data_IF_564940298030
#
_entry.id   IF_564940298030
#
_cell.length_a   1.000
_cell.length_b   1.000
_cell.length_c   1.000
_cell.angle_alpha   90.00
_cell.angle_beta   90.00
_cell.angle_gamma   90.00
#
_symmetry.space_group_name_H-M   'P 1'
#
loop_
_entity.id
_entity.type
_entity.pdbx_description
1 polymer ?
#
# COMPACT_ATOMS: atom_id res chain seq x y z
N UNK A 1 6.36 46.42 8.63
CA UNK A 1 5.47 46.96 7.08
C UNK A 1 5.69 45.93 5.72
N UNK A 2 5.76 44.59 5.87
CA UNK A 2 5.58 43.86 4.20
C UNK A 2 4.12 44.13 3.81
N UNK A 3 3.56 44.76 2.69
CA UNK A 3 2.23 44.32 2.13
C UNK A 3 2.43 43.10 1.64
N UNK A 4 1.89 42.20 2.34
CA UNK A 4 1.49 40.74 1.40
C UNK A 4 0.38 41.13 -0.07
N UNK A 5 0.93 40.94 -0.90
CA UNK A 5 0.47 41.32 -2.48
C UNK A 5 -0.50 40.20 -2.60
N UNK A 6 -1.89 40.62 -2.33
CA UNK A 6 -2.70 39.28 -2.31
C UNK A 6 -2.79 39.29 -4.31
N UNK A 7 -2.57 38.51 -4.57
CA UNK A 7 -3.06 38.36 -6.26
C UNK A 7 -4.23 38.35 -6.47
N UNK A 8 -4.85 39.15 -6.40
CA UNK A 8 -6.56 38.89 -6.33
C UNK A 8 -6.65 38.25 -8.36
N UNK A 9 -6.98 37.20 -8.09
CA UNK A 9 -7.58 36.54 -9.71
C UNK A 9 -9.03 37.14 -10.33
N UNK A 10 -8.47 37.99 -10.84
CA UNK A 10 -9.59 38.92 -11.98
C UNK A 10 -10.59 37.78 -12.50
N UNK A 11 -11.31 37.57 -11.72
CA UNK A 11 -12.91 37.13 -11.62
C UNK A 11 -13.89 37.58 -12.98
N UNK A 12 -13.10 38.46 -13.31
CA UNK A 12 -13.87 38.73 -14.84
C UNK A 12 -13.78 38.22 -15.84
N UNK A 13 -12.32 37.95 -16.15
CA UNK A 13 -11.83 36.53 -17.11
C UNK A 13 -12.05 35.23 -16.41
N UNK A 14 -13.02 35.20 -15.56
CA UNK A 14 -12.55 33.93 -14.80
C UNK A 14 -13.33 32.49 -15.72
N UNK A 15 -13.36 31.50 -16.02
CA UNK A 15 -14.18 30.50 -16.77
C UNK A 15 -15.44 30.46 -15.65
N UNK A 16 -16.78 29.51 -15.80
CA UNK A 16 -17.47 29.34 -15.10
C UNK A 16 -17.22 28.12 -13.69
N UNK A 17 -16.60 27.41 -14.33
CA UNK A 17 -16.15 26.61 -13.78
C UNK A 17 -15.22 27.14 -12.18
N UNK A 18 -14.44 27.97 -12.50
CA UNK A 18 -13.29 28.83 -11.98
C UNK A 18 -13.90 29.47 -11.29
N UNK A 19 -14.82 30.21 -11.19
CA UNK A 19 -16.25 30.75 -10.70
C UNK A 19 -16.37 30.19 -9.33
N UNK A 20 -17.18 28.54 -10.05
CA UNK A 20 -17.90 28.16 -9.62
C UNK A 20 -16.84 26.70 -8.17
N UNK A 21 -15.42 26.96 -8.58
CA UNK A 21 -14.32 26.46 -7.52
C UNK A 21 -14.23 27.26 -6.60
N UNK A 22 -14.08 28.77 -6.43
CA UNK A 22 -14.03 30.03 -6.18
C UNK A 22 -14.72 29.92 -4.95
N UNK A 23 -16.15 29.47 -5.49
CA UNK A 23 -17.32 30.22 -4.47
C UNK A 23 -17.26 28.83 -3.93
N UNK A 24 -17.02 27.60 -3.85
CA UNK A 24 -17.17 26.29 -3.01
C UNK A 24 -15.67 26.20 -2.48
N UNK A 25 -14.63 26.88 -2.56
CA UNK A 25 -13.68 26.69 -1.48
C UNK A 25 -14.07 28.35 -0.55
N UNK A 26 -14.38 29.29 -0.99
CA UNK A 26 -14.87 30.19 0.14
C UNK A 26 -15.77 29.45 1.09
N UNK A 27 -17.14 29.06 0.65
CA UNK A 27 -17.98 27.91 1.47
C UNK A 27 -16.84 27.01 2.79
N UNK A 28 -15.99 26.32 2.24
CA UNK A 28 -15.84 25.49 3.09
C UNK A 28 -15.15 26.22 4.34
N UNK A 29 -14.06 27.43 3.39
CA UNK A 29 -12.96 28.09 4.46
C UNK A 29 -13.98 28.50 5.51
N UNK A 30 -15.24 29.36 5.03
CA UNK A 30 -16.16 29.75 5.63
C UNK A 30 -16.49 28.72 7.19
N UNK A 31 -17.25 27.64 6.01
CA UNK A 31 -17.73 26.40 7.39
C UNK A 31 -16.60 25.81 8.20
N UNK A 32 -15.40 25.55 7.71
CA UNK A 32 -14.43 25.09 8.55
C UNK A 32 -13.62 26.09 9.74
N UNK A 33 -13.99 27.77 9.50
CA UNK A 33 -13.27 28.82 10.79
C UNK A 33 -14.26 28.87 11.52
N UNK A 34 -16.11 27.96 11.43
CA UNK A 34 -16.80 28.59 12.32
C UNK A 34 -16.70 27.31 12.99
N UNK A 35 -16.41 26.11 12.23
CA UNK A 35 -16.62 25.11 13.40
C UNK A 35 -15.22 23.86 12.14
N UNK A 36 -14.17 23.79 12.88
CA UNK A 36 -13.05 22.91 12.22
C UNK A 36 -13.54 21.63 11.84
N UNK A 37 -14.96 20.72 12.98
CA UNK A 37 -15.39 19.64 12.92
C UNK A 37 -16.48 19.39 12.30
N UNK A 38 -16.58 20.66 11.15
CA UNK A 38 -17.57 20.15 10.18
C UNK A 38 -17.68 19.56 9.14
N UNK A 39 -18.83 18.39 9.10
CA UNK A 39 -18.79 17.94 7.87
C UNK A 39 -19.02 18.81 6.08
N UNK A 40 -17.74 18.86 5.44
CA UNK A 40 -17.22 19.88 4.28
C UNK A 40 -18.25 19.14 3.15
N UNK A 41 -18.74 17.69 3.45
CA UNK A 41 -19.85 17.33 2.52
C UNK A 41 -20.73 18.59 2.14
N UNK A 42 -21.52 18.81 3.46
CA UNK A 42 -22.97 19.13 2.99
C UNK A 42 -22.71 20.73 2.66
N UNK A 43 -21.33 21.63 2.34
CA UNK A 43 -21.08 22.52 2.05
C UNK A 43 -20.84 22.69 0.55
N UNK A 44 -20.35 21.86 0.16
CA UNK A 44 -19.95 21.42 -1.50
C UNK A 44 -21.53 21.37 -2.25
N UNK A 45 -21.91 22.18 -3.07
CA UNK A 45 -22.85 22.35 -3.86
C UNK A 45 -23.48 20.85 -4.61
N UNK A 46 -24.79 20.39 -4.63
CA UNK A 46 -25.11 19.29 -5.07
C UNK A 46 -24.70 19.03 -6.31
N UNK A 47 -25.03 19.96 -7.32
CA UNK A 47 -24.76 20.55 -8.37
C UNK A 47 -23.42 20.58 -9.30
N UNK A 48 -22.58 20.50 -8.07
CA UNK A 48 -20.58 20.92 -8.17
C UNK A 48 -20.40 19.61 -8.89
N UNK A 49 -21.18 17.85 -8.51
CA UNK A 49 -20.11 17.71 -9.59
C UNK A 49 -21.19 17.16 -10.95
N UNK A 50 -22.32 17.94 -11.12
CA UNK A 50 -23.15 17.72 -12.36
C UNK A 50 -22.46 18.74 -13.40
N UNK A 51 -21.79 19.69 -12.92
CA UNK A 51 -21.37 20.83 -13.87
C UNK A 51 -19.89 20.17 -14.19
N UNK A 52 -19.24 19.17 -13.31
CA UNK A 52 -18.03 18.85 -14.19
C UNK A 52 -18.44 17.75 -14.67
N UNK A 53 -19.62 16.72 -14.74
CA UNK A 53 -20.28 15.51 -15.76
C UNK A 53 -20.52 16.04 -16.84
N UNK A 54 -21.37 17.74 -17.15
CA UNK A 54 -20.87 17.66 -18.34
C UNK A 54 -20.24 17.75 -19.36
N UNK A 55 -19.80 17.10 -20.46
CA UNK A 55 -18.80 17.07 -21.47
C UNK A 55 -19.06 18.23 -22.32
N UNK A 56 -18.63 19.82 -22.21
CA UNK A 56 -17.90 20.20 -22.80
C UNK A 56 -16.31 19.78 -23.26
N UNK A 57 -15.92 19.56 -24.30
CA UNK A 57 -14.49 19.59 -25.02
C UNK A 57 -13.76 18.70 -24.05
N UNK A 58 -12.99 17.70 -23.99
CA UNK A 58 -12.30 17.17 -23.88
C UNK A 58 -10.45 17.68 -24.31
N UNK A 59 -10.69 17.97 -25.52
CA UNK A 59 -9.50 18.47 -26.49
C UNK A 59 -8.60 19.57 -25.65
N UNK A 60 -8.58 20.29 -24.79
CA UNK A 60 -7.28 21.24 -24.58
C UNK A 60 -7.46 21.25 -22.80
N UNK A 61 -7.34 20.05 -22.23
CA UNK A 61 -6.72 20.51 -21.07
C UNK A 61 -5.07 20.80 -20.45
N UNK A 62 -5.32 21.81 -19.90
CA UNK A 62 -4.08 21.94 -19.35
C UNK A 62 -3.43 20.88 -18.46
N UNK A 63 -1.95 20.79 -18.57
CA UNK A 63 -1.84 19.66 -17.42
C UNK A 63 -1.83 20.46 -16.39
N UNK A 64 -2.15 19.60 -15.07
CA UNK A 64 -2.52 20.11 -13.83
C UNK A 64 -1.22 20.23 -13.36
N UNK A 65 -1.25 21.93 -13.20
CA UNK A 65 -0.20 22.97 -12.39
C UNK A 65 0.31 22.03 -10.62
N UNK A 66 1.60 21.37 -10.75
CA UNK A 66 1.60 21.06 -9.81
C UNK A 66 1.29 22.27 -8.53
N UNK A 67 0.27 21.84 -7.81
CA UNK A 67 -0.15 22.43 -6.70
C UNK A 67 1.28 22.84 -5.58
N UNK A 68 1.74 24.14 -5.98
CA UNK A 68 2.54 24.27 -4.67
C UNK A 68 1.80 24.44 -3.28
N UNK A 69 1.58 23.67 -2.60
CA UNK A 69 1.00 24.28 -1.25
C UNK A 69 2.23 25.19 -0.27
N UNK A 70 1.59 26.10 0.13
CA UNK A 70 2.56 27.17 0.83
C UNK A 70 3.20 26.66 2.06
N UNK A 71 2.93 25.84 2.64
CA UNK A 71 3.81 24.77 3.42
C UNK A 71 4.39 23.95 3.34
N UNK A 72 5.61 24.12 3.15
CA UNK A 72 6.83 22.70 3.40
C UNK A 72 6.47 21.84 4.29
N UNK A 73 5.52 20.81 4.21
CA UNK A 73 5.50 19.42 5.25
C UNK A 73 7.11 19.50 5.73
N UNK A 74 7.04 19.35 6.96
CA UNK A 74 8.76 19.21 8.14
C UNK A 74 9.05 18.03 6.66
N UNK A 75 10.32 17.81 6.27
CA UNK A 75 11.07 16.49 6.19
C UNK A 75 10.64 15.43 6.90
N UNK A 76 10.01 14.53 6.51
CA UNK A 76 9.43 13.04 6.86
C UNK A 76 10.69 12.54 8.50
N UNK A 77 11.72 12.28 7.37
CA UNK A 77 12.92 11.77 8.18
C UNK A 77 13.90 12.87 9.23
N UNK A 78 13.66 13.68 8.78
CA UNK A 78 13.86 14.97 9.91
C UNK A 78 13.47 14.99 10.75
N UNK A 79 12.18 15.02 10.78
CA UNK A 79 11.05 15.10 12.28
C UNK A 79 11.15 13.56 12.68
N UNK A 80 11.50 12.14 12.09
CA UNK A 80 11.85 11.18 12.31
C UNK A 80 13.15 11.09 13.60
N UNK A 81 14.16 11.38 12.82
CA UNK A 81 15.36 11.60 13.29
C UNK A 81 15.47 12.47 14.42
N UNK A 82 14.68 13.33 14.30
CA UNK A 82 14.70 14.54 15.47
C UNK A 82 14.21 13.77 16.94
N UNK A 83 12.90 12.54 16.51
CA UNK A 83 11.84 12.57 17.90
C UNK A 83 12.50 11.15 18.54
N UNK A 84 13.83 10.29 17.43
CA UNK A 84 14.05 9.25 17.50
C UNK A 84 15.24 8.98 19.36
N UNK A 85 14.65 7.95 20.11
CA UNK A 85 15.16 8.16 21.41
C UNK A 85 15.81 6.76 22.22
N UNK A 86 14.98 6.06 21.44
CA UNK A 86 15.21 4.55 22.13
C UNK A 86 15.30 3.62 20.85
N UNK A 87 16.19 2.47 20.50
CA UNK A 87 16.04 1.69 19.46
C UNK A 87 15.69 -0.23 19.96
N UNK A 88 15.03 -0.95 19.80
CA UNK A 88 15.25 -2.32 20.09
C UNK A 88 14.55 -3.20 18.87
N UNK A 89 16.25 -4.15 19.20
CA UNK A 89 16.13 -5.22 17.91
C UNK A 89 14.53 -5.84 18.09
N UNK A 90 14.04 -5.74 17.12
CA UNK A 90 12.79 -6.42 17.38
C UNK A 90 12.86 -8.22 16.89
N UNK A 91 13.89 -8.11 15.83
CA UNK A 91 14.00 -9.43 15.33
C UNK A 91 15.58 -9.37 14.83
N UNK A 92 16.67 -10.36 14.81
CA UNK A 92 17.64 -10.24 14.81
C UNK A 92 18.10 -9.68 13.43
N UNK A 93 19.64 -8.75 13.45
CA UNK A 93 19.88 -7.88 12.56
C UNK A 93 21.03 -8.56 11.59
N UNK A 94 21.17 -8.99 10.32
CA UNK A 94 21.96 -9.72 9.97
C UNK A 94 23.49 -8.94 9.74
N UNK A 95 24.41 -9.93 8.94
CA UNK A 95 25.99 -9.53 9.11
C UNK A 95 25.74 -8.12 8.57
N UNK A 96 25.33 -8.20 7.42
CA UNK A 96 25.29 -7.04 6.12
C UNK A 96 24.48 -5.45 6.96
N UNK A 97 23.19 -5.96 7.46
CA UNK A 97 22.79 -4.67 8.46
C UNK A 97 23.55 -3.65 9.24
N UNK A 98 24.17 -5.28 10.24
CA UNK A 98 24.90 -4.40 11.00
C UNK A 98 26.63 -3.64 10.78
N UNK A 99 27.23 -4.62 9.19
CA UNK A 99 28.01 -3.89 8.85
C UNK A 99 27.62 -2.50 8.02
N UNK A 100 26.45 -2.13 7.24
CA UNK A 100 25.83 -1.08 7.10
C UNK A 100 25.30 0.10 8.23
N UNK A 101 25.30 -0.33 9.59
CA UNK A 101 24.87 0.65 10.48
C UNK A 101 25.96 1.10 11.19
N UNK A 102 27.47 0.41 11.25
CA UNK A 102 28.18 0.67 11.66
C UNK A 102 29.35 1.87 10.94
N UNK A 103 29.22 2.18 9.56
CA UNK A 103 29.39 3.16 8.76
C UNK A 103 28.88 4.61 9.58
N UNK A 104 27.82 4.59 9.81
CA UNK A 104 27.18 5.75 10.31
C UNK A 104 27.51 5.63 12.03
N UNK A 105 28.09 5.06 12.37
CA UNK A 105 28.49 5.26 13.86
C UNK A 105 30.57 5.90 13.90
N UNK A 106 30.93 6.13 15.04
CA UNK A 106 32.30 6.86 14.72
C UNK A 106 33.51 6.07 14.58
N UNK A 107 34.46 6.19 13.67
CA UNK A 107 35.37 5.49 13.02
C UNK A 107 36.23 3.97 14.33
N UNK A 108 36.15 4.19 15.57
CA UNK A 108 36.17 3.28 16.67
C UNK A 108 35.32 2.15 16.87
N UNK A 109 34.02 2.51 16.57
CA UNK A 109 33.01 1.40 17.17
C UNK A 109 33.13 -0.04 16.17
N UNK A 110 33.03 -1.13 17.19
CA UNK A 110 32.35 -2.61 16.57
C UNK A 110 31.20 -2.96 16.58
N UNK A 111 31.01 -3.65 15.74
CA UNK A 111 29.62 -4.90 15.22
C UNK A 111 29.03 -4.64 16.96
N UNK A 112 29.62 -4.99 18.36
CA UNK A 112 28.71 -5.00 19.42
C UNK A 112 28.63 -4.27 19.92
N UNK A 113 28.87 -2.54 18.91
CA UNK A 113 28.66 -1.60 19.78
C UNK A 113 27.40 -1.23 19.41
N UNK A 114 27.22 -1.46 18.11
CA UNK A 114 25.91 -1.37 17.21
C UNK A 114 24.28 -1.92 17.99
N UNK A 115 24.71 -2.72 18.97
CA UNK A 115 23.53 -3.83 19.93
C UNK A 115 23.36 -2.90 21.12
N UNK A 116 24.31 -1.43 21.12
CA UNK A 116 23.82 -0.63 22.44
C UNK A 116 22.70 0.45 22.08
N UNK A 117 21.64 0.69 22.67
CA UNK A 117 20.57 1.40 22.76
C UNK A 117 21.21 3.09 21.75
N UNK A 118 22.34 3.58 22.71
CA UNK A 118 22.90 4.74 22.10
C UNK A 118 23.45 4.56 21.06
N UNK A 119 24.19 3.83 20.53
CA UNK A 119 25.03 3.23 19.12
C UNK A 119 23.19 2.98 18.15
N UNK A 120 22.87 2.49 18.21
CA UNK A 120 21.34 1.84 17.52
C UNK A 120 21.01 3.35 17.20
N UNK A 121 20.55 4.14 18.36
CA UNK A 121 19.50 4.98 17.85
C UNK A 121 20.88 6.07 17.07
N UNK A 122 22.19 6.58 17.21
CA UNK A 122 22.83 7.30 16.44
C UNK A 122 22.73 6.82 14.86
N UNK A 123 23.29 5.19 15.18
CA UNK A 123 23.31 5.51 13.27
C UNK A 123 22.30 5.10 12.69
N UNK A 124 20.86 4.68 13.24
CA UNK A 124 19.75 5.37 12.66
C UNK A 124 19.55 6.58 12.33
N UNK A 125 19.07 7.25 12.78
CA UNK A 125 19.48 8.88 13.02
C UNK A 125 19.87 9.43 11.41
N UNK A 126 21.68 8.76 11.32
CA UNK A 126 22.63 9.06 10.46
C UNK A 126 21.84 8.35 9.24
N UNK A 127 21.68 7.21 9.09
CA UNK A 127 21.17 6.63 8.01
C UNK A 127 19.87 6.80 7.62
N UNK A 128 18.66 7.26 8.64
CA UNK A 128 17.32 8.37 8.03
C UNK A 128 18.03 9.67 7.20
N UNK A 129 18.47 10.42 7.81
CA UNK A 129 19.08 11.20 6.89
C UNK A 129 19.89 11.58 6.33
N UNK A 130 20.91 10.46 5.93
CA UNK A 130 21.76 10.69 4.33
C UNK A 130 21.54 9.52 3.48
N UNK A 131 20.52 8.36 3.96
CA UNK A 131 20.15 7.75 2.69
C UNK A 131 19.08 8.26 1.35
N UNK A 132 19.40 7.86 0.62
CA UNK A 132 18.60 8.33 -0.84
C UNK A 132 17.25 7.59 -0.55
N UNK A 133 16.03 8.09 -0.63
CA UNK A 133 15.00 8.29 -0.52
C UNK A 133 14.11 7.45 -2.44
N UNK A 134 13.77 5.99 -1.54
CA UNK A 134 13.03 5.40 -2.77
C UNK A 134 11.58 5.87 -3.10
N UNK A 135 11.26 6.08 -2.23
CA UNK A 135 9.76 6.40 -2.08
C UNK A 135 8.95 6.47 -0.36
N UNK A 136 8.46 8.01 -0.39
CA UNK A 136 8.31 9.00 0.99
C UNK A 136 6.62 8.80 0.45
N UNK A 137 5.57 8.33 1.22
CA UNK A 137 4.02 8.40 1.59
C UNK A 137 4.55 9.28 3.53
N UNK A 138 3.91 10.25 3.02
CA UNK A 138 4.37 11.14 4.98
C UNK A 138 3.36 10.37 5.74
N UNK A 139 2.25 10.04 5.37
CA UNK A 139 1.26 9.94 6.00
C UNK A 139 1.66 8.07 6.75
N UNK A 140 2.53 7.33 5.59
CA UNK A 140 2.55 5.92 6.37
C UNK A 140 3.95 5.48 6.12
N UNK A 141 4.88 6.52 5.59
CA UNK A 141 6.42 5.88 5.81
C UNK A 141 7.35 6.18 4.86
N UNK A 142 8.67 6.17 4.75
CA UNK A 142 10.02 5.70 3.64
C UNK A 142 10.33 4.90 3.47
N UNK A 143 10.90 4.50 2.45
CA UNK A 143 11.81 3.73 1.80
C UNK A 143 12.89 3.88 1.43
N UNK A 144 14.22 3.42 2.16
CA UNK A 144 15.34 4.33 2.30
C UNK A 144 16.46 3.35 1.62
N UNK A 145 17.15 3.66 0.30
CA UNK A 145 18.57 2.82 -0.08
C UNK A 145 19.41 2.61 0.80
N UNK A 146 19.78 1.88 1.16
CA UNK A 146 20.91 1.78 2.31
C UNK A 146 22.31 1.26 1.81
N UNK A 147 22.11 0.71 0.92
CA UNK A 147 23.49 -0.16 0.50
C UNK A 147 22.90 -0.24 -1.15
N UNK A 148 23.84 -0.85 -1.99
CA UNK A 148 23.33 -1.75 -3.41
C UNK A 148 22.75 -2.99 -3.20
N UNK A 149 22.46 -3.54 -1.99
CA UNK A 149 21.88 -4.87 -1.56
C UNK A 149 20.75 -5.01 -0.42
N UNK A 150 20.78 -3.23 -0.06
CA UNK A 150 19.92 -3.26 1.60
C UNK A 150 19.04 -1.83 1.28
N UNK A 151 17.81 -2.27 1.78
CA UNK A 151 16.73 -1.44 1.96
C UNK A 151 16.03 -1.28 3.56
N UNK A 152 16.07 0.16 3.70
CA UNK A 152 15.39 0.25 5.24
C UNK A 152 13.79 0.74 4.91
N UNK A 153 12.73 -0.19 4.62
CA UNK A 153 11.60 0.61 5.28
C UNK A 153 11.14 1.17 6.53
N UNK A 154 10.80 2.22 6.45
CA UNK A 154 10.19 2.71 7.95
C UNK A 154 8.43 2.70 7.73
N UNK A 155 8.17 2.37 8.64
CA UNK A 155 6.67 2.25 8.47
C UNK A 155 6.37 2.77 10.18
N UNK A 156 4.97 4.15 9.94
CA UNK A 156 4.61 4.30 11.28
C UNK A 156 3.50 3.48 11.89
N UNK A 157 2.88 3.50 12.89
CA UNK A 157 1.64 2.77 13.66
C UNK A 157 2.48 1.09 14.03
N UNK A 158 1.66 0.78 14.35
CA UNK A 158 1.42 -0.56 15.22
C UNK A 158 2.50 -1.69 14.94
N UNK A 159 2.68 -2.32 16.19
CA UNK A 159 3.26 -3.71 16.64
C UNK A 159 2.54 -4.89 15.39
N UNK A 160 2.42 -4.59 14.20
CA UNK A 160 2.25 -5.47 12.87
C UNK A 160 3.70 -5.68 12.44
N UNK A 161 3.96 -7.11 12.41
CA UNK A 161 5.27 -7.57 11.93
C UNK A 161 4.74 -8.47 10.70
N UNK A 162 3.78 -8.53 10.23
CA UNK A 162 3.17 -9.01 9.40
C UNK A 162 4.18 -9.36 7.79
N UNK A 163 4.48 -7.74 7.20
CA UNK A 163 5.82 -8.09 6.32
C UNK A 163 6.85 -8.67 6.59
N UNK A 164 7.78 -8.33 7.75
CA UNK A 164 8.79 -8.94 8.31
C UNK A 164 8.78 -10.62 8.19
N UNK A 165 7.52 -11.07 9.40
CA UNK A 165 7.16 -12.26 9.64
C UNK A 165 7.04 -13.01 7.92
N UNK A 166 6.27 -12.54 7.11
CA UNK A 166 6.06 -13.28 6.21
C UNK A 166 7.04 -13.20 5.21
N UNK A 167 8.06 -12.47 4.91
CA UNK A 167 9.27 -12.26 4.51
C UNK A 167 10.25 -13.44 4.54
N UNK A 168 10.00 -13.74 6.26
CA UNK A 168 10.89 -14.54 6.78
C UNK A 168 10.94 -15.90 6.28
N UNK A 169 9.18 -16.12 6.31
CA UNK A 169 8.50 -17.48 6.03
C UNK A 169 8.84 -17.69 4.51
N UNK A 170 8.74 -16.94 3.58
CA UNK A 170 8.83 -16.85 2.22
C UNK A 170 10.32 -17.39 2.29
N UNK A 171 11.18 -16.56 3.08
CA UNK A 171 12.97 -17.36 2.92
C UNK A 171 13.25 -18.39 3.55
N UNK A 172 12.53 -18.80 4.46
CA UNK A 172 12.80 -20.39 5.01
C UNK A 172 11.62 -21.69 4.04
N UNK A 173 10.86 -21.14 3.83
CA UNK A 173 9.80 -22.27 2.75
C UNK A 173 9.84 -22.40 1.48
N UNK A 174 10.19 -21.02 0.60
CA UNK A 174 10.21 -20.81 -0.65
C UNK A 174 11.44 -19.79 -1.35
N UNK A 175 12.82 -20.15 -0.84
CA UNK A 175 13.90 -19.42 -0.99
C UNK A 175 14.31 -18.80 -2.67
N UNK A 176 13.67 -19.64 -3.35
CA UNK A 176 13.44 -19.06 -4.83
C UNK A 176 12.79 -18.19 -5.21
N UNK A 177 11.48 -17.65 -4.58
CA UNK A 177 10.42 -17.44 -4.69
C UNK A 177 11.00 -15.89 -4.74
N UNK A 178 10.74 -14.74 -5.95
CA UNK A 178 11.20 -13.36 -6.42
C UNK A 178 10.93 -12.81 -5.67
N UNK A 179 10.97 -12.90 -3.65
CA UNK A 179 10.36 -11.93 -2.82
C UNK A 179 11.94 -11.32 -1.71
N UNK A 180 12.12 -9.97 -1.67
CA UNK A 180 13.07 -9.71 -0.52
C UNK A 180 13.28 -10.14 0.54
N UNK A 181 14.46 -10.23 1.09
CA UNK A 181 14.74 -11.37 2.18
C UNK A 181 15.11 -10.32 3.13
N UNK A 182 14.43 -11.14 4.04
CA UNK A 182 14.90 -10.12 5.62
C UNK A 182 15.76 -9.79 6.16
N UNK A 183 16.91 -8.78 6.71
CA UNK A 183 17.39 -8.33 7.58
C UNK A 183 17.76 -8.10 8.55
N UNK A 184 16.68 -8.45 9.20
CA UNK A 184 16.05 -7.64 10.83
C UNK A 184 15.07 -6.49 10.77
N UNK A 185 14.70 -6.81 12.15
CA UNK A 185 13.43 -5.40 12.34
C UNK A 185 13.77 -4.86 13.83
N UNK A 186 14.15 -3.43 13.65
CA UNK A 186 13.92 -2.70 14.64
C UNK A 186 12.89 -1.95 14.72
N UNK A 187 12.49 -1.50 15.97
CA UNK A 187 11.50 -0.61 17.24
C UNK A 187 12.15 0.63 17.20
N UNK A 188 11.89 1.95 16.47
CA UNK A 188 12.44 3.03 16.86
C UNK A 188 11.71 3.52 17.26
N UNK A 189 11.26 4.54 18.73
CA UNK A 189 10.04 4.85 19.26
C UNK A 189 8.54 4.46 18.48
N UNK A 190 8.42 5.21 17.89
CA UNK A 190 6.65 5.08 17.45
C UNK A 190 6.59 4.09 15.53
N UNK A 191 7.85 3.89 15.24
CA UNK A 191 7.81 3.36 13.72
C UNK A 191 8.97 2.36 14.35
N UNK A 192 8.59 1.33 12.79
CA UNK A 192 9.28 -0.09 12.90
C UNK A 192 10.40 0.52 11.40
N UNK A 193 11.31 0.08 11.71
CA UNK A 193 12.37 -0.18 10.53
C UNK A 193 12.83 -1.79 9.78
N UNK A 194 12.12 -2.02 8.69
CA UNK A 194 12.51 -3.29 8.41
C UNK A 194 13.24 -3.32 7.40
N UNK A 195 14.63 -4.08 7.59
CA UNK A 195 15.71 -4.36 6.70
C UNK A 195 15.56 -5.16 5.91
N UNK A 196 15.76 -5.33 4.18
CA UNK A 196 15.39 -6.36 3.87
C UNK A 196 16.58 -5.81 1.97
N UNK A 197 16.30 -7.02 1.58
CA UNK A 197 17.15 -6.77 0.44
C UNK A 197 17.18 -6.18 -0.81
N UNK A 198 17.54 -4.73 -1.33
CA UNK A 198 16.93 -3.77 -2.24
C UNK A 198 17.10 -5.07 -3.67
N UNK A 199 16.33 -4.35 -4.58
CA UNK A 199 15.97 -5.02 -5.57
C UNK A 199 16.39 -4.09 -6.69
N UNK A 200 17.66 -4.10 -7.19
CA UNK A 200 17.53 -2.90 -8.33
C UNK A 200 17.39 -3.31 -9.48
N UNK A 201 15.99 -2.45 -9.84
CA UNK A 201 14.97 -3.07 -10.99
C UNK A 201 14.23 -1.55 -10.89
N UNK A 202 13.11 -1.37 -12.19
CA UNK A 202 12.23 -0.82 -12.18
C UNK A 202 10.61 -1.39 -11.61
N UNK A 203 9.50 -0.40 -11.72
CA UNK A 203 8.28 -1.20 -10.63
C UNK A 203 8.32 -1.08 -12.60
N UNK A 204 6.64 -2.61 -12.54
CA UNK A 204 5.94 -2.59 -13.40
C UNK A 204 5.14 -1.30 -14.11
N UNK A 205 4.59 -0.96 -13.28
CA UNK A 205 4.00 0.51 -13.28
C UNK A 205 4.98 1.56 -14.20
N UNK A 206 6.15 1.70 -13.93
CA UNK A 206 6.18 2.59 -14.19
C UNK A 206 7.04 2.11 -15.75
N UNK A 207 6.91 1.08 -16.72
CA UNK A 207 7.44 0.34 -17.95
C UNK A 207 5.97 0.21 -18.76
N UNK A 208 4.99 -0.42 -17.88
CA UNK A 208 3.74 -0.73 -17.92
C UNK A 208 3.16 -0.52 -19.64
N UNK A 209 2.82 0.90 -19.68
CA UNK A 209 3.01 2.00 -21.15
C UNK A 209 3.15 2.01 -22.02
N UNK A 210 4.88 1.45 -22.11
CA UNK A 210 5.81 0.90 -23.62
C UNK A 210 5.68 -0.50 -23.58
N UNK A 211 5.41 -1.67 -22.96
CA UNK A 211 5.66 -3.18 -22.79
C UNK A 211 4.38 -2.87 -24.25
N UNK A 212 4.77 -4.31 -25.32
CA UNK A 212 4.04 -4.95 -26.35
C UNK A 212 3.25 -5.75 -25.68
N UNK A 213 1.96 -6.08 -26.02
CA UNK A 213 1.09 -7.23 -25.58
C UNK A 213 1.79 -8.14 -25.47
N UNK A 214 3.04 -8.87 -26.55
CA UNK A 214 4.01 -9.70 -26.16
C UNK A 214 4.61 -10.08 -24.35
N UNK A 215 5.04 -8.77 -24.44
CA UNK A 215 6.01 -8.55 -23.00
C UNK A 215 4.99 -8.36 -22.09
N UNK A 216 3.64 -8.07 -21.72
CA UNK A 216 2.54 -8.32 -20.79
C UNK A 216 2.23 -9.43 -20.78
N UNK A 217 1.97 -10.26 -21.94
CA UNK A 217 1.86 -11.68 -21.97
C UNK A 217 2.94 -12.98 -21.16
N UNK A 218 4.43 -12.41 -21.66
CA UNK A 218 5.04 -12.91 -20.88
C UNK A 218 5.30 -12.50 -19.34
N UNK A 219 5.12 -11.48 -19.11
CA UNK A 219 5.07 -11.32 -17.90
C UNK A 219 4.07 -11.50 -16.74
N UNK A 220 2.55 -11.88 -17.41
CA UNK A 220 1.79 -12.59 -16.80
C UNK A 220 2.09 -14.24 -16.67
N UNK A 221 2.85 -14.35 -17.92
CA UNK A 221 3.21 -16.45 -17.37
C UNK A 221 3.93 -16.34 -15.79
N UNK A 222 5.11 -15.47 -16.25
CA UNK A 222 6.18 -15.37 -15.27
C UNK A 222 5.21 -15.50 -14.02
N UNK A 223 4.48 -14.16 -13.93
CA UNK A 223 3.68 -14.04 -12.34
C UNK A 223 3.11 -15.10 -11.69
N UNK A 224 2.32 -16.03 -12.82
CA UNK A 224 1.46 -16.80 -12.75
C UNK A 224 2.27 -18.16 -11.90
N UNK A 225 3.45 -18.82 -12.73
CA UNK A 225 4.48 -19.20 -12.52
C UNK A 225 4.97 -19.45 -10.61
N UNK A 226 5.02 -17.97 -10.34
CA UNK A 226 5.11 -17.99 -9.21
C UNK A 226 3.99 -17.72 -8.25
N UNK A 227 2.89 -17.43 -8.68
CA UNK A 227 2.21 -17.92 -7.45
C UNK A 227 1.07 -19.11 -7.41
N UNK A 228 1.37 -19.93 -8.52
CA UNK A 228 0.81 -21.47 -8.31
C UNK A 228 2.19 -22.24 -7.13
N UNK A 229 3.62 -21.65 -7.40
CA UNK A 229 4.31 -21.75 -6.32
C UNK A 229 4.02 -21.23 -5.36
N UNK A 230 3.38 -20.00 -4.77
CA UNK A 230 3.05 -19.23 -3.86
C UNK A 230 2.42 -19.67 -3.00
N UNK A 231 0.94 -20.81 -4.21
CA UNK A 231 -0.62 -21.10 -3.51
C UNK A 231 0.04 -22.66 -2.81
N UNK A 232 1.46 -23.46 -3.23
CA UNK A 232 1.53 -24.48 -2.76
C UNK A 232 2.21 -24.47 -1.12
N UNK A 233 2.25 -23.13 -0.52
CA UNK A 233 3.22 -23.19 0.67
C UNK A 233 2.22 -23.91 1.54
N UNK A 234 2.52 -24.61 2.69
CA UNK A 234 2.15 -25.22 4.19
C UNK A 234 1.42 -24.38 5.08
N UNK A 235 0.00 -24.49 5.08
CA UNK A 235 -0.28 -23.49 6.34
C UNK A 235 -0.20 -24.47 7.51
N UNK A 236 0.79 -24.09 8.35
CA UNK A 236 1.48 -24.59 9.04
C UNK A 236 0.29 -23.70 10.79
N UNK A 237 -0.17 -22.93 10.06
CA UNK A 237 -1.21 -22.47 11.89
C UNK A 237 -2.44 -22.78 11.16
N UNK A 238 -3.50 -22.68 12.43
CA UNK A 238 -4.79 -23.05 12.40
C UNK A 238 -5.73 -22.01 11.80
N UNK A 239 -4.83 -20.94 11.66
CA UNK A 239 -5.45 -19.47 11.77
C UNK A 239 -5.30 -18.84 10.45
N UNK A 240 -6.15 -18.05 9.72
CA UNK A 240 -6.12 -16.84 8.78
C UNK A 240 -5.33 -15.75 8.65
N UNK A 241 -5.02 -15.07 8.06
CA UNK A 241 -3.89 -14.16 8.08
C UNK A 241 -2.54 -14.36 8.31
N UNK A 242 -1.43 -13.32 8.94
CA UNK A 242 -0.27 -13.37 8.37
C UNK A 242 0.18 -14.76 9.73
N UNK A 243 1.57 -14.78 9.48
CA UNK A 243 2.29 -16.70 9.37
C UNK A 243 2.69 -16.49 10.84
N UNK A 244 2.38 -15.61 11.74
CA UNK A 244 2.73 -15.51 13.32
C UNK A 244 1.27 -15.44 13.71
N UNK A 245 0.65 -15.03 13.54
CA UNK A 245 -0.68 -14.63 14.71
C UNK A 245 -1.39 -13.66 14.51
N UNK A 246 -0.76 -12.38 13.05
CA UNK A 246 -0.99 -11.29 13.01
C UNK A 246 -2.77 -11.35 12.50
N UNK A 247 -3.06 -11.59 12.13
CA UNK A 247 -4.42 -11.92 12.34
C UNK A 247 -4.87 -11.65 10.94
N UNK A 248 -6.18 -11.89 9.83
CA UNK A 248 -6.95 -10.85 9.00
C UNK A 248 -6.99 -10.10 8.80
N UNK A 249 -6.48 -9.21 7.80
CA UNK A 249 -6.68 -8.23 6.95
C UNK A 249 -7.57 -7.64 5.90
N UNK A 250 -8.74 -6.71 6.34
CA UNK A 250 -9.62 -6.74 4.91
C UNK A 250 -9.58 -4.95 5.03
N UNK A 251 -10.23 -4.90 4.05
CA UNK A 251 -10.58 -3.42 3.83
C UNK A 251 -11.74 -3.07 4.07
N UNK A 252 -12.26 -2.11 4.89
CA UNK A 252 -13.17 -1.47 5.21
C UNK A 252 -13.26 -0.32 4.57
N UNK A 253 -14.92 0.60 4.92
CA UNK A 253 -15.04 1.51 4.50
C UNK A 253 -14.20 2.96 4.45
N UNK A 254 -14.27 3.44 3.68
CA UNK A 254 -13.32 5.00 3.45
C UNK A 254 -11.42 4.79 3.46
N UNK A 255 -11.50 3.21 3.41
CA UNK A 255 -10.18 2.90 3.44
C UNK A 255 -9.62 2.54 4.85
N UNK A 256 -10.28 2.38 5.84
CA UNK A 256 -9.86 1.92 6.82
C UNK A 256 -9.46 0.33 6.60
N UNK A 257 -8.16 -0.10 7.44
CA UNK A 257 -8.06 -1.51 7.16
C UNK A 257 -8.50 -1.83 8.67
N UNK A 258 -9.38 -2.89 8.95
CA UNK A 258 -9.93 -3.56 9.81
C UNK A 258 -8.83 -5.05 9.85
N UNK A 259 -8.80 -5.39 11.54
CA UNK A 259 -8.07 -6.28 11.69
C UNK A 259 -8.65 -7.35 13.08
N UNK A 260 -8.74 -9.11 12.20
CA UNK A 260 -9.18 -9.55 13.99
C UNK A 260 -8.03 -11.30 13.50
N UNK A 261 -7.92 -11.33 14.90
CA UNK A 261 -7.40 -12.67 14.93
C UNK A 261 -8.56 -13.59 15.63
N UNK A 262 -8.05 -15.02 15.33
CA UNK A 262 -8.92 -16.24 15.19
C UNK A 262 -9.45 -16.57 14.71
N UNK A 263 -9.49 -16.16 13.39
CA UNK A 263 -10.18 -16.31 11.92
C UNK A 263 -9.63 -17.82 11.65
N UNK A 264 -10.60 -18.94 11.33
CA UNK A 264 -10.28 -20.19 10.93
C UNK A 264 -10.92 -20.81 9.46
N UNK A 265 -11.77 -20.34 9.40
CA UNK A 265 -12.68 -20.68 8.37
C UNK A 265 -13.05 -19.93 7.44
N UNK A 266 -13.02 -20.33 5.91
CA UNK A 266 -13.65 -19.73 5.15
C UNK A 266 -14.99 -18.84 5.58
N UNK A 267 -16.10 -19.36 6.22
CA UNK A 267 -16.82 -18.61 6.76
C UNK A 267 -16.81 -17.35 7.84
N UNK A 268 -16.08 -17.69 8.85
CA UNK A 268 -15.57 -16.40 9.34
C UNK A 268 -15.31 -15.52 9.42
N UNK A 269 -14.19 -15.91 7.87
CA UNK A 269 -13.40 -14.71 6.75
C UNK A 269 -14.59 -14.06 6.36
N UNK A 270 -15.70 -14.45 5.64
CA UNK A 270 -16.34 -13.43 5.11
C UNK A 270 -17.27 -13.07 5.99
N UNK A 271 -17.50 -13.94 6.46
CA UNK A 271 -18.56 -12.82 8.21
C UNK A 271 -17.63 -11.55 8.72
N UNK A 272 -16.20 -11.83 9.03
CA UNK A 272 -15.76 -11.10 9.42
C UNK A 272 -15.57 -9.64 8.29
N UNK A 273 -15.58 -10.13 7.15
CA UNK A 273 -15.54 -9.14 5.57
C UNK A 273 -17.22 -8.37 5.51
N UNK A 274 -17.90 -8.44 6.20
CA UNK A 274 -19.39 -8.31 5.71
C UNK A 274 -19.55 -7.32 7.52
N UNK A 275 -18.51 -7.79 8.48
CA UNK A 275 -19.00 -7.32 9.55
C UNK A 275 -18.29 -5.91 9.54
N UNK A 276 -17.83 -5.31 8.14
CA UNK A 276 -17.31 -3.72 8.09
C UNK A 276 -17.92 -2.92 7.92
N UNK A 277 -19.33 -3.00 7.70
CA UNK A 277 -20.49 -1.82 8.23
C UNK A 277 -21.67 -2.39 8.74
N UNK A 278 -21.70 -2.65 9.57
CA UNK A 278 -22.75 -3.81 10.60
C UNK A 278 -23.57 -2.31 11.08
N UNK A 279 -22.91 -1.45 11.09
CA UNK A 279 -23.39 0.41 11.53
C UNK A 279 -24.47 0.90 10.49
N UNK A 280 -23.59 0.48 9.00
CA UNK A 280 -24.28 1.42 7.82
C UNK A 280 -25.10 1.08 6.96
N UNK A 281 -25.18 -0.50 6.72
CA UNK A 281 -25.80 -1.15 5.92
C UNK A 281 -27.19 -2.31 7.17
N UNK A 282 -28.37 -2.16 6.85
CA UNK A 282 -29.51 -3.15 7.57
C UNK A 282 -28.97 -4.42 7.39
N UNK A 283 -29.19 -5.33 8.55
CA UNK A 283 -29.04 -6.83 8.27
C UNK A 283 -29.63 -7.23 7.68
N UNK A 284 -30.71 -7.07 7.13
CA UNK A 284 -31.19 -7.45 5.53
C UNK A 284 -30.62 -6.86 4.15
N UNK A 285 -30.53 -6.19 4.03
CA UNK A 285 -29.09 -6.06 3.36
C UNK A 285 -28.28 -6.80 3.29
N UNK A 286 -27.43 -6.90 4.42
CA UNK A 286 -25.95 -7.51 4.82
C UNK A 286 -26.34 -9.36 4.33
N UNK A 287 -27.68 -9.92 4.81
CA UNK A 287 -28.02 -10.57 4.72
C UNK A 287 -28.36 -11.45 2.84
N UNK A 288 -28.82 -10.36 2.35
CA UNK A 288 -29.36 -10.36 0.82
C UNK A 288 -27.91 -10.58 -0.02
N UNK A 289 -27.34 -10.11 0.25
CA UNK A 289 -25.95 -9.89 -0.41
C UNK A 289 -24.87 -11.12 0.02
N UNK A 290 -25.03 -11.25 1.38
CA UNK A 290 -24.51 -12.98 2.15
C UNK A 290 -24.93 -14.43 0.89
N UNK A 291 -26.19 -14.21 0.86
CA UNK A 291 -26.95 -15.23 0.36
C UNK A 291 -26.65 -15.35 -1.14
N UNK A 292 -25.98 -14.44 -1.92
CA UNK A 292 -25.26 -14.77 -3.22
C UNK A 292 -24.10 -15.33 -3.06
N UNK A 293 -23.62 -15.32 -2.55
CA UNK A 293 -22.06 -16.32 -2.16
C UNK A 293 -22.45 -18.10 -2.12
N UNK A 294 -21.73 -18.35 -3.03
CA UNK A 294 -21.33 -20.10 -2.93
C UNK A 294 -21.26 -20.46 -1.89
N UNK A 295 -21.57 -22.01 -1.66
CA UNK A 295 -21.15 -22.98 -0.56
C UNK A 295 -19.20 -22.39 -0.13
N UNK A 296 -19.19 -22.44 1.24
CA UNK A 296 -17.83 -22.33 1.70
C UNK A 296 -16.61 -23.42 1.43
N UNK A 297 -15.47 -23.30 0.78
CA UNK A 297 -14.64 -24.67 1.12
C UNK A 297 -13.77 -23.82 1.70
N UNK A 298 -13.05 -24.67 2.62
CA UNK A 298 -11.66 -24.40 3.44
C UNK A 298 -10.74 -24.36 2.41
N UNK A 299 -10.21 -24.03 1.33
CA UNK A 299 -9.07 -23.95 0.53
C UNK A 299 -8.42 -22.64 0.91
N UNK A 300 -7.25 -22.83 1.77
CA UNK A 300 -6.63 -21.58 1.79
C UNK A 300 -5.01 -21.53 1.33
N UNK A 301 -4.49 -20.34 1.20
CA UNK A 301 -3.67 -20.47 0.08
C UNK A 301 -2.72 -19.44 0.79
N UNK A 302 -1.27 -19.56 0.81
CA UNK A 302 -0.38 -18.32 0.59
C UNK A 302 -1.22 -17.21 -0.08
N UNK A 303 -1.43 -16.16 0.38
CA UNK A 303 -1.55 -14.74 -0.95
C UNK A 303 -0.59 -13.25 -0.74
N UNK A 304 -0.65 -13.01 -1.28
CA UNK A 304 0.05 -11.61 -1.68
C UNK A 304 -0.62 -10.53 -0.31
N UNK A 305 -2.24 -10.29 -0.94
CA UNK A 305 -2.86 -9.26 -0.58
C UNK A 305 -2.77 -8.14 -1.15
N UNK A 306 -1.82 -7.38 -1.88
CA UNK A 306 -1.96 -6.09 -2.35
C UNK A 306 -0.91 -6.35 -3.82
N UNK A 307 -1.37 -7.13 -4.52
CA UNK A 307 -0.18 -7.54 -6.21
C UNK A 307 -0.96 -5.90 -7.02
N UNK A 308 -0.22 -5.21 -7.21
CA UNK A 308 -0.64 -4.16 -8.15
C UNK A 308 0.98 -3.99 -8.67
N UNK A 309 1.02 -3.30 -10.27
CA UNK A 309 2.18 -3.10 -11.27
C UNK A 309 3.26 -2.24 -10.53
N UNK A 310 2.72 -1.06 -9.31
CA UNK A 310 3.76 -0.85 -8.58
C UNK A 310 4.76 -1.95 -7.46
N UNK A 311 4.16 -2.45 -7.42
CA UNK A 311 4.94 -4.13 -6.55
C UNK A 311 5.32 -4.70 -6.97
N UNK A 312 5.28 -4.81 -8.29
CA UNK A 312 5.75 -5.92 -9.39
C UNK A 312 7.26 -5.18 -9.77
N UNK A 313 8.54 -6.06 -9.72
CA UNK A 313 9.51 -5.21 -9.72
C UNK A 313 9.93 -6.26 -11.54
N UNK A 314 10.68 -5.35 -12.60
CA UNK A 314 11.39 -5.78 -13.54
C UNK A 314 12.33 -5.18 -14.15
N UNK A 315 12.93 -6.25 -14.36
CA UNK A 315 14.37 -5.83 -15.33
C UNK A 315 14.53 -6.07 -16.88
N UNK A 316 14.82 -5.04 -17.67
CA UNK A 316 15.09 -5.20 -19.08
C UNK A 316 16.01 -6.48 -19.26
N UNK A 317 15.50 -7.49 -20.37
CA UNK A 317 16.01 -8.44 -20.94
C UNK A 317 16.61 -8.11 -21.94
N UNK A 318 17.02 -9.65 -23.02
CA UNK A 318 17.17 -9.44 -24.10
C UNK A 318 16.22 -9.44 -25.02
N UNK A 319 16.48 -8.50 -26.59
CA UNK A 319 15.39 -8.31 -27.54
C UNK A 319 14.42 -7.27 -26.80
N UNK A 320 14.52 -6.84 -26.08
CA UNK A 320 13.56 -5.20 -25.81
C UNK A 320 12.47 -6.45 -24.76
N UNK A 321 12.65 -7.52 -24.33
CA UNK A 321 11.63 -8.05 -23.26
C UNK A 321 11.66 -7.20 -22.00
N UNK A 322 10.54 -7.62 -21.01
CA UNK A 322 11.36 -7.44 -18.98
C UNK A 322 10.83 -8.74 -18.62
N UNK A 323 11.91 -9.37 -17.84
CA UNK A 323 12.03 -9.96 -17.11
C UNK A 323 11.53 -9.74 -15.37
N UNK A 324 10.65 -10.75 -14.95
CA UNK A 324 10.65 -10.57 -13.65
C UNK A 324 11.28 -10.39 -12.58
N UNK A 325 11.56 -9.85 -12.10
CA UNK A 325 13.07 -9.65 -10.81
C UNK A 325 12.81 -9.63 -9.62
N UNK A 326 11.28 -9.05 -8.73
CA UNK A 326 10.63 -9.23 -7.89
C UNK A 326 9.58 -9.04 -7.22
N UNK A 327 8.90 -9.53 -6.98
CA UNK A 327 7.28 -8.98 -5.96
C UNK A 327 7.57 -8.51 -4.60
N UNK A 328 7.23 -7.04 -4.20
CA UNK A 328 7.46 -6.49 -2.78
C UNK A 328 6.46 -6.19 -2.66
N UNK A 329 6.28 -5.54 -0.96
CA UNK A 329 5.11 -4.95 -0.01
C UNK A 329 4.45 -5.95 0.28
N UNK A 330 4.88 -7.08 1.10
CA UNK A 330 4.14 -8.66 1.49
C UNK A 330 3.53 -8.07 2.86
N UNK A 331 3.41 -6.37 3.28
CA UNK A 331 2.55 -6.28 4.41
C UNK A 331 1.00 -6.80 4.81
N UNK A 332 0.40 -7.22 3.33
CA UNK A 332 -1.00 -7.36 3.69
C UNK A 332 -1.07 -9.48 3.08
N UNK A 333 -0.21 -10.12 3.13
CA UNK A 333 0.57 -11.59 3.33
C UNK A 333 0.03 -12.16 3.82
N UNK A 334 -0.23 -13.80 3.83
CA UNK A 334 -0.67 -14.67 4.67
C UNK A 334 -1.16 -15.49 4.24
N UNK A 335 -2.04 -16.40 4.70
CA UNK A 335 -2.47 -17.75 4.25
C UNK A 335 -4.24 -16.94 4.52
N UNK A 336 -4.71 -17.44 3.10
CA UNK A 336 -6.11 -16.76 3.17
C UNK A 336 -6.99 -17.63 2.38
N UNK A 337 -8.46 -17.50 2.38
CA UNK A 337 -9.01 -18.59 1.19
C UNK A 337 -8.77 -18.01 -0.20
N UNK A 338 -8.85 -19.21 -1.17
CA UNK A 338 -8.40 -19.04 -2.19
C UNK A 338 -8.75 -17.92 -3.71
N UNK A 339 -9.48 -17.55 -3.00
CA UNK A 339 -10.53 -16.40 -3.59
C UNK A 339 -10.17 -15.00 -2.79
N UNK A 340 -9.37 -15.16 -2.23
CA UNK A 340 -8.92 -13.85 -1.60
C UNK A 340 -7.99 -12.66 -2.04
N UNK A 341 -7.20 -12.88 -2.74
CA UNK A 341 -6.53 -12.24 -4.16
C UNK A 341 -7.22 -11.58 -4.97
N UNK A 342 -8.05 -12.58 -5.59
CA UNK A 342 -8.96 -11.71 -6.50
C UNK A 342 -9.73 -10.78 -5.90
N UNK A 343 -10.55 -10.97 -4.53
CA UNK A 343 -11.09 -9.76 -4.09
C UNK A 343 -10.34 -8.62 -3.50
N UNK A 344 -9.03 -8.57 -3.68
CA UNK A 344 -8.38 -7.91 -3.10
C UNK A 344 -7.88 -7.21 -4.10
N UNK A 345 -8.36 -7.32 -5.54
CA UNK A 345 -7.31 -6.58 -6.84
C UNK A 345 -9.32 -5.35 -7.31
N UNK A 346 -10.04 -5.89 -6.32
CA UNK A 346 -11.47 -4.66 -6.42
C UNK A 346 -10.63 -3.28 -5.65
N UNK A 347 -9.41 -3.64 -4.91
CA UNK A 347 -8.81 -2.25 -3.95
C UNK A 347 -8.07 -1.38 -4.76
N UNK A 348 -7.20 -2.75 -5.79
CA UNK A 348 -6.36 -2.04 -6.67
C UNK A 348 -6.95 -1.44 -8.11
N UNK A 349 -8.19 -1.68 -8.20
CA UNK A 349 -9.34 -1.48 -9.59
C UNK A 349 -9.19 0.05 -10.05
N UNK A 350 -8.61 0.50 -10.72
CA UNK A 350 -8.90 2.24 -11.17
C UNK A 350 -9.77 2.21 -12.03
N UNK A 351 -11.09 2.32 -11.70
CA UNK A 351 -12.38 2.61 -12.40
C UNK A 351 -12.16 3.98 -13.73
N UNK A 352 -11.37 4.50 -13.06
CA UNK A 352 -11.59 6.20 -14.28
C UNK A 352 -9.85 5.87 -14.81
N UNK A 353 -9.29 4.93 -14.96
CA UNK A 353 -8.04 4.68 -15.45
C UNK A 353 -8.17 3.88 -16.70
N UNK A 354 -8.17 3.99 -18.10
CA UNK A 354 -7.58 3.21 -19.20
C UNK A 354 -6.58 2.24 -19.16
N UNK A 355 -6.52 1.94 -18.13
CA UNK A 355 -5.29 0.77 -17.99
C UNK A 355 -5.64 -0.42 -17.97
N UNK A 356 -4.89 -1.03 -18.98
CA UNK A 356 -5.29 -2.88 -19.84
C UNK A 356 -4.44 -4.16 -18.72
N UNK A 357 -3.81 -2.87 -17.75
CA UNK A 357 -3.41 -4.51 -16.27
C UNK A 357 -4.16 -5.65 -16.53
N UNK A 358 -5.55 -5.32 -16.00
CA UNK A 358 -6.40 -6.19 -15.34
C UNK A 358 -6.83 -7.33 -16.47
N UNK A 359 -6.18 -7.13 -17.91
CA UNK A 359 -6.42 -8.07 -18.97
C UNK A 359 -5.21 -9.02 -18.75
N UNK A 360 -4.42 -9.06 -18.10
CA UNK A 360 -3.09 -9.65 -17.58
C UNK A 360 -2.39 -9.98 -16.91
N UNK A 361 -3.66 -10.68 -15.47
CA UNK A 361 -3.59 -10.65 -14.29
C UNK A 361 -3.52 -12.17 -14.22
N UNK A 362 -2.34 -12.97 -13.84
CA UNK A 362 -2.32 -14.41 -13.63
C UNK A 362 -3.48 -15.38 -13.44
N UNK A 363 -3.89 -16.08 -14.11
CA UNK A 363 -4.68 -16.97 -14.52
C UNK A 363 -4.83 -17.76 -12.66
N UNK A 364 -4.16 -17.81 -11.95
CA UNK A 364 -4.31 -18.30 -10.83
C UNK A 364 -4.74 -17.39 -9.79
N UNK A 365 -4.78 -16.55 -9.82
CA UNK A 365 -5.46 -15.12 -9.20
C UNK A 365 -6.56 -14.74 -9.69
N UNK A 366 -6.79 -14.93 -11.01
CA UNK A 366 -7.74 -13.79 -11.66
C UNK A 366 -9.46 -13.99 -11.09
N UNK A 367 -10.24 -12.87 -11.11
CA UNK A 367 -11.44 -13.20 -10.84
C UNK A 367 -12.46 -14.05 -11.29
N UNK A 368 -11.90 -14.69 -12.60
CA UNK A 368 -12.48 -15.80 -13.05
C UNK A 368 -12.85 -16.84 -12.51
N UNK A 369 -11.45 -17.35 -11.74
CA UNK A 369 -11.58 -18.70 -10.94
C UNK A 369 -12.97 -18.18 -10.01
N UNK A 370 -12.68 -17.36 -9.59
CA UNK A 370 -13.89 -17.28 -8.36
C UNK A 370 -15.11 -15.83 -8.76
N UNK A 371 -15.44 -16.00 -9.89
CA UNK A 371 -16.62 -14.74 -10.89
C UNK A 371 -17.89 -14.27 -9.51
N UNK A 372 -18.16 -15.67 -9.12
CA UNK A 372 -19.05 -15.02 -8.35
C UNK A 372 -18.90 -14.10 -6.90
N UNK A 373 -17.55 -14.86 -6.18
CA UNK A 373 -17.22 -14.20 -5.03
C UNK A 373 -16.81 -12.82 -5.34
N UNK A 374 -16.18 -12.38 -6.83
CA UNK A 374 -15.51 -11.39 -7.03
C UNK A 374 -16.96 -10.45 -7.39
N UNK A 375 -17.96 -10.72 -8.03
CA UNK A 375 -19.16 -9.89 -8.01
C UNK A 375 -20.02 -9.89 -6.76
N UNK A 376 -20.27 -10.60 -6.13
CA UNK A 376 -20.65 -9.97 -3.94
C UNK A 376 -19.45 -9.15 -3.69
N UNK A 377 -18.41 -9.37 -3.73
CA UNK A 377 -17.06 -8.18 -3.26
C UNK A 377 -17.62 -7.31 -4.05
N UNK A 378 -17.89 -7.05 -5.25
CA UNK A 378 -18.07 -5.69 -6.22
C UNK A 378 -19.31 -5.01 -5.30
N UNK A 379 -20.04 -5.62 -5.70
CA UNK A 379 -21.46 -4.99 -4.80
C UNK A 379 -21.27 -4.97 -3.32
N UNK A 380 -20.53 -5.16 -2.38
CA UNK A 380 -20.29 -4.61 -1.12
C UNK A 380 -19.12 -3.90 -1.19
N UNK A 381 -18.51 -3.62 -1.89
CA UNK A 381 -17.28 -2.54 -2.21
C UNK A 381 -18.29 -0.90 -2.14
N UNK A 382 -19.51 -1.13 -3.63
CA UNK A 382 -19.89 -0.37 -3.17
C UNK A 382 -20.61 0.15 -2.18
N UNK A 383 -21.45 -0.66 -1.42
CA UNK A 383 -22.07 -0.57 -0.24
C UNK A 383 -21.15 0.32 0.65
N UNK A 384 -19.64 -0.21 0.86
CA UNK A 384 -18.78 0.63 1.56
C UNK A 384 -18.52 1.67 1.17
N UNK A 385 -18.84 2.14 -0.10
CA UNK A 385 -18.25 3.57 -0.60
C UNK A 385 -19.56 4.87 -0.38
N UNK A 386 -21.14 4.62 -0.23
CA UNK A 386 -21.93 4.52 -0.10
C UNK A 386 -22.84 4.90 1.05
N UNK A 387 -22.22 4.10 1.73
CA UNK A 387 -22.65 4.66 3.28
C UNK A 387 -21.25 5.62 3.94
#
# INVERSE_FOLDING_TARGET
MSKERRESLDLDSATARAKSNTKTMERLQAAVKEDPDVNLLDFIPKTYLRSWLRKEELTDRPQPLPIKLPYAEPDFCAGLAARARTATIAHPLSTETISCLIVHLDSSSSAEDVTSNQCLVSALKHLILNSEKLCELPTRGVVLKCSDHLVAKIIRGNDDYTEYTSLQYLQDNAPALLAPKPHGLVKLNDVHIIFMTYIPSVTLEQVWGTLTHDNKLLIQSQLDEMFVKLRLLSHDSQCLGGVRGEGVKVDGAYGAQLHKKGISTAEDFDNFCFSAVSHRASTSWVNFVRSLLPAWEDNFVFSHGDLRPANIMVTPGEGGNYVLSGVIDWEDSGFYPDYFESRQLLYTFGMGSEDDWYAYLPPSISPATHPQRWLVGRIWRYTLERC
#
